data_IF_876710611446
#
_entry.id   IF_876710611446
#
_cell.length_a   1.000
_cell.length_b   1.000
_cell.length_c   1.000
_cell.angle_alpha   90.00
_cell.angle_beta   90.00
_cell.angle_gamma   90.00
#
_symmetry.space_group_name_H-M   'P 1'
#
loop_
_entity.id
_entity.type
_entity.pdbx_description
1 polymer ?
#
# COMPACT_ATOMS: atom_id res chain seq x y z
N UNK A 1 40.48 -10.07 -2.49
CA UNK A 1 39.50 -11.22 -2.08
C UNK A 1 38.18 -10.36 -1.33
N UNK A 2 37.32 -10.98 -1.60
CA UNK A 2 35.99 -10.13 -1.03
C UNK A 2 35.82 -10.52 0.33
N UNK A 3 35.94 -9.60 0.93
CA UNK A 3 35.31 -8.97 2.73
C UNK A 3 34.16 -10.10 2.79
N UNK A 4 34.18 -10.82 4.09
CA UNK A 4 32.84 -11.52 4.32
C UNK A 4 32.00 -10.60 5.02
N UNK A 5 30.70 -10.39 4.77
CA UNK A 5 29.86 -9.50 5.13
C UNK A 5 29.86 -9.67 7.06
N UNK A 6 29.21 -9.00 7.52
CA UNK A 6 29.25 -8.58 9.14
C UNK A 6 27.54 -9.29 9.08
N UNK A 7 26.55 -8.81 8.55
CA UNK A 7 25.36 -9.65 7.90
C UNK A 7 25.40 -10.59 7.72
N UNK A 8 24.57 -11.39 8.74
CA UNK A 8 24.56 -12.58 8.36
C UNK A 8 23.52 -13.45 7.50
N UNK A 9 23.30 -14.84 6.72
CA UNK A 9 21.99 -14.82 6.18
C UNK A 9 21.03 -15.37 6.99
N UNK A 10 20.05 -14.67 7.19
CA UNK A 10 19.05 -15.64 8.17
C UNK A 10 18.56 -16.78 7.47
N UNK A 11 18.31 -17.68 8.43
CA UNK A 11 16.78 -18.93 8.04
C UNK A 11 15.89 -18.35 8.07
N UNK A 12 15.60 -17.86 9.05
CA UNK A 12 13.77 -16.96 9.36
C UNK A 12 13.66 -15.89 9.56
N UNK A 13 12.41 -15.25 9.56
CA UNK A 13 12.10 -13.96 9.84
C UNK A 13 12.40 -13.51 11.42
N UNK A 14 12.39 -14.47 12.57
CA UNK A 14 12.30 -14.19 13.63
C UNK A 14 14.07 -14.02 14.14
N UNK A 15 14.68 -14.62 13.15
CA UNK A 15 16.24 -14.48 13.48
C UNK A 15 16.40 -13.03 12.85
N UNK A 16 16.13 -12.64 11.59
CA UNK A 16 16.50 -11.42 11.25
C UNK A 16 16.03 -10.24 12.69
N UNK A 17 15.06 -10.39 12.74
CA UNK A 17 14.22 -9.70 13.80
C UNK A 17 15.10 -9.31 15.14
N UNK A 18 15.58 -10.42 15.88
CA UNK A 18 16.72 -10.78 16.91
C UNK A 18 17.93 -9.93 16.63
N UNK A 19 18.35 -10.19 15.48
CA UNK A 19 19.47 -9.48 15.29
C UNK A 19 19.24 -8.50 15.12
N UNK A 20 18.51 -7.27 14.20
CA UNK A 20 18.53 -6.17 14.73
C UNK A 20 18.05 -5.68 15.55
N UNK A 21 17.31 -5.90 16.48
CA UNK A 21 16.89 -5.49 18.25
C UNK A 21 18.40 -5.42 18.42
N UNK A 22 19.15 -6.49 18.47
CA UNK A 22 20.22 -6.26 19.50
C UNK A 22 21.71 -5.90 18.68
N UNK A 23 21.67 -5.29 18.00
CA UNK A 23 22.77 -4.33 17.10
C UNK A 23 22.15 -3.15 16.23
N UNK A 24 22.84 -1.99 16.48
CA UNK A 24 22.64 -1.09 15.82
C UNK A 24 23.05 -0.94 13.69
N UNK A 25 21.93 -0.72 13.36
CA UNK A 25 22.03 -0.18 12.54
C UNK A 25 23.28 0.34 11.81
N UNK A 26 23.62 1.08 12.56
CA UNK A 26 24.95 2.41 12.15
C UNK A 26 26.20 1.39 12.41
N UNK A 27 26.24 0.42 13.11
CA UNK A 27 27.70 -0.67 12.66
C UNK A 27 27.85 -0.95 11.51
N UNK A 28 26.88 -1.30 10.83
CA UNK A 28 26.92 -1.52 9.51
C UNK A 28 26.60 -0.75 8.18
N UNK A 29 27.16 0.78 8.50
CA UNK A 29 26.74 1.15 7.61
C UNK A 29 27.73 1.25 6.14
N UNK A 30 29.07 0.70 6.36
CA UNK A 30 29.75 0.56 5.03
C UNK A 30 29.07 -0.61 4.48
N UNK A 31 28.04 -1.41 5.32
CA UNK A 31 27.77 -2.40 3.79
C UNK A 31 26.48 -2.45 3.98
N UNK A 32 25.57 -0.95 4.07
CA UNK A 32 24.32 -0.64 3.74
C UNK A 32 23.91 0.70 3.15
N UNK A 33 22.93 0.58 2.61
CA UNK A 33 23.22 1.88 1.11
C UNK A 33 22.08 3.05 1.88
N UNK A 34 22.13 4.36 2.03
CA UNK A 34 20.72 5.18 2.26
C UNK A 34 19.89 5.08 1.38
N UNK A 35 18.01 5.24 2.17
CA UNK A 35 17.22 4.81 1.50
C UNK A 35 16.59 5.65 1.80
N UNK A 36 15.90 6.54 0.50
CA UNK A 36 15.65 7.53 0.85
C UNK A 36 13.95 7.37 1.12
N UNK A 37 13.46 7.28 2.18
CA UNK A 37 12.25 7.05 2.80
C UNK A 37 11.21 8.24 2.79
N UNK A 38 10.46 7.79 1.45
CA UNK A 38 8.97 9.20 1.12
C UNK A 38 8.06 8.59 1.99
N UNK A 39 7.82 9.38 3.19
CA UNK A 39 6.38 9.34 3.87
C UNK A 39 5.88 10.77 3.04
N UNK A 40 4.89 9.87 2.59
CA UNK A 40 3.78 10.82 1.62
C UNK A 40 2.84 10.99 2.56
N UNK A 41 3.56 11.93 3.88
CA UNK A 41 2.32 12.33 4.64
C UNK A 41 1.05 12.96 4.24
N UNK A 42 1.48 14.15 3.02
CA UNK A 42 0.48 15.06 2.40
C UNK A 42 -0.50 14.01 1.58
N UNK A 43 -0.51 12.70 1.52
CA UNK A 43 -1.18 12.27 0.41
C UNK A 43 -2.46 12.29 1.36
N UNK A 44 -3.67 13.03 0.45
CA UNK A 44 -4.88 12.93 1.23
C UNK A 44 -5.28 11.41 1.35
N UNK A 45 -5.38 11.33 2.74
CA UNK A 45 -6.09 10.14 3.33
C UNK A 45 -7.52 9.55 2.47
N UNK A 46 -7.44 9.10 1.89
CA UNK A 46 -8.64 8.84 1.12
C UNK A 46 -9.08 7.79 2.30
N UNK A 47 -10.60 8.76 2.79
CA UNK A 47 -11.78 8.16 3.46
C UNK A 47 -12.19 7.30 3.06
N UNK A 48 -12.35 5.94 3.91
CA UNK A 48 -12.97 4.92 3.90
C UNK A 48 -15.07 4.81 3.76
N UNK A 49 -15.51 5.03 2.66
CA UNK A 49 -16.99 4.67 2.69
C UNK A 49 -17.21 3.32 2.85
N UNK A 50 -17.92 2.92 3.61
CA UNK A 50 -19.01 1.79 3.64
C UNK A 50 -20.18 1.63 3.65
N UNK A 51 -20.10 1.55 2.47
CA UNK A 51 -21.95 1.36 1.59
C UNK A 51 -22.28 -0.26 1.83
N UNK A 52 -23.59 -0.25 2.32
CA UNK A 52 -24.08 -1.70 2.15
C UNK A 52 -25.26 -1.46 0.63
N UNK A 53 -24.80 -2.61 0.01
CA UNK A 53 -25.42 -3.03 -1.64
C UNK A 53 -26.24 -3.99 -1.26
N UNK A 54 -27.10 -4.81 -2.49
CA UNK A 54 -27.51 -5.62 -2.76
C UNK A 54 -26.42 -6.42 -3.53
N UNK A 55 -27.07 -7.44 -3.00
CA UNK A 55 -25.76 -8.39 -3.51
C UNK A 55 -25.54 -8.18 -5.02
N UNK A 56 -26.39 -8.63 -5.76
CA UNK A 56 -26.45 -8.54 -7.07
C UNK A 56 -26.40 -6.96 -7.97
N UNK A 57 -26.31 -6.03 -7.35
CA UNK A 57 -26.12 -4.67 -7.88
C UNK A 57 -24.25 -4.39 -7.85
N UNK A 58 -23.62 -5.00 -6.59
CA UNK A 58 -22.24 -5.01 -6.18
C UNK A 58 -21.71 -6.09 -7.68
N UNK A 59 -22.34 -7.36 -7.74
CA UNK A 59 -22.23 -7.91 -8.70
C UNK A 59 -21.52 -7.11 -10.09
N UNK A 60 -23.03 -6.61 -10.25
CA UNK A 60 -23.35 -5.53 -11.51
C UNK A 60 -22.13 -4.67 -11.65
N UNK A 61 -22.27 -3.87 -10.73
CA UNK A 61 -20.56 -2.93 -10.08
C UNK A 61 -19.33 -3.44 -10.53
N UNK A 62 -19.00 -4.38 -10.13
CA UNK A 62 -17.92 -5.46 -10.45
C UNK A 62 -17.73 -5.35 -11.57
N UNK A 63 -18.72 -6.23 -12.23
CA UNK A 63 -18.92 -6.22 -13.99
C UNK A 63 -18.32 -5.06 -15.05
N UNK A 64 -18.87 -4.13 -14.60
CA UNK A 64 -19.26 -2.79 -15.60
C UNK A 64 -17.63 -2.09 -15.32
N UNK A 65 -16.75 -2.10 -13.79
CA UNK A 65 -15.96 -1.85 -13.69
C UNK A 65 -14.81 -2.39 -14.57
N UNK A 66 -14.69 -3.84 -14.43
CA UNK A 66 -13.81 -4.45 -15.47
C UNK A 66 -13.60 -4.20 -16.12
N UNK A 67 -15.10 -4.42 -17.15
CA UNK A 67 -15.34 -4.02 -18.75
C UNK A 67 -14.75 -2.43 -18.80
N UNK A 68 -14.72 -1.59 -17.94
CA UNK A 68 -13.74 -0.25 -18.24
C UNK A 68 -11.99 -0.16 -17.66
N UNK A 69 -11.68 -1.37 -17.62
CA UNK A 69 -10.64 -1.67 -16.83
C UNK A 69 -9.91 -0.87 -15.63
N UNK A 70 -11.25 -0.97 -14.67
CA UNK A 70 -11.14 -0.05 -13.44
C UNK A 70 -11.81 -0.63 -12.52
N UNK A 71 -10.84 -0.25 -11.23
CA UNK A 71 -11.41 -1.04 -9.95
C UNK A 71 -12.71 -0.48 -9.72
N UNK A 72 -13.52 -1.91 -8.96
CA UNK A 72 -14.38 -1.02 -8.43
C UNK A 72 -14.74 -0.24 -7.31
N UNK A 73 -13.76 0.45 -6.70
CA UNK A 73 -14.08 1.62 -5.74
C UNK A 73 -13.38 2.99 -6.71
N UNK A 74 -12.96 2.36 -7.81
CA UNK A 74 -12.79 3.74 -8.94
C UNK A 74 -13.51 4.23 -9.26
N UNK A 75 -14.67 3.31 -10.54
CA UNK A 75 -16.01 3.51 -10.91
C UNK A 75 -17.05 4.18 -9.98
N UNK A 76 -16.99 3.35 -8.30
CA UNK A 76 -17.82 3.46 -7.79
C UNK A 76 -17.55 5.24 -7.05
N UNK A 77 -16.60 5.67 -7.19
CA UNK A 77 -15.57 6.99 -6.71
C UNK A 77 -16.24 8.32 -8.24
N UNK A 78 -15.81 7.45 -9.07
CA UNK A 78 -16.60 8.65 -10.54
C UNK A 78 -17.76 8.95 -10.72
N UNK A 79 -18.82 7.67 -10.42
CA UNK A 79 -19.67 7.92 -10.69
C UNK A 79 -20.33 8.58 -9.46
N UNK A 80 -19.83 8.28 -7.94
CA UNK A 80 -20.90 9.71 -6.81
C UNK A 80 -20.58 10.70 -7.27
N UNK A 81 -19.14 11.02 -7.55
CA UNK A 81 -18.45 12.47 -7.86
C UNK A 81 -19.59 13.01 -9.49
N UNK A 82 -19.59 12.36 -10.12
CA UNK A 82 -20.39 13.24 -11.23
C UNK A 82 -22.03 13.10 -10.66
N UNK A 83 -22.62 12.20 -10.08
CA UNK A 83 -24.02 12.82 -9.41
C UNK A 83 -23.54 13.74 -8.27
N UNK A 84 -22.75 13.78 -7.95
CA UNK A 84 -22.82 15.23 -6.93
C UNK A 84 -22.64 16.42 -7.46
N UNK A 85 -21.85 16.60 -8.78
CA UNK A 85 -21.49 17.85 -9.77
C UNK A 85 -22.83 18.07 -10.27
N UNK A 86 -23.75 17.00 -10.69
CA UNK A 86 -24.71 17.53 -11.52
C UNK A 86 -26.39 17.52 -10.55
N UNK A 87 -26.06 16.90 -9.51
CA UNK A 87 -26.85 17.45 -8.11
C UNK A 87 -27.24 18.66 -7.80
N UNK A 88 -26.16 19.85 -8.28
CA UNK A 88 -26.21 20.74 -7.55
C UNK A 88 -27.53 21.76 -7.18
N UNK A 89 -27.52 21.39 -5.88
CA UNK A 89 -28.94 22.16 -5.06
C UNK A 89 -28.74 23.38 -5.51
#
# INVERSE_FOLDING_TARGET
MKKKSRIPKFKTYEEEARFWDTHSVTDFADETENVDIVFELDKPRDETLIVRLQKDFKVKLEKTARSKGLNVSTLARMWLMEKLHSSRF
#
